data_IF_128488456038
#
_entry.id   IF_128488456038
#
_cell.length_a   1.000
_cell.length_b   1.000
_cell.length_c   1.000
_cell.angle_alpha   90.00
_cell.angle_beta   90.00
_cell.angle_gamma   90.00
#
_symmetry.space_group_name_H-M   'P 1'
#
loop_
_entity.id
_entity.type
_entity.pdbx_description
1 polymer ?
#
# COMPACT_ATOMS: atom_id res chain seq x y z
N UNK A 1 11.89 -3.75 -19.61
CA UNK A 1 10.03 -3.08 -19.50
C UNK A 1 9.34 -4.22 -19.86
N UNK A 2 9.38 -4.97 -18.53
CA UNK A 2 8.79 -6.58 -19.03
C UNK A 2 7.83 -6.81 -17.92
N UNK A 3 7.54 -5.73 -17.34
CA UNK A 3 6.66 -5.77 -15.89
C UNK A 3 5.10 -5.90 -15.90
N UNK A 4 4.58 -5.37 -17.15
CA UNK A 4 2.76 -5.30 -17.57
C UNK A 4 2.85 -6.55 -18.53
N UNK A 5 3.39 -7.75 -19.36
CA UNK A 5 2.82 -8.24 -20.09
C UNK A 5 2.64 -9.89 -19.22
N UNK A 6 2.69 -10.04 -18.21
CA UNK A 6 2.39 -11.18 -17.27
C UNK A 6 1.36 -10.83 -16.51
N UNK A 7 0.42 -9.67 -17.05
CA UNK A 7 -0.95 -9.90 -16.14
C UNK A 7 -2.09 -10.46 -17.08
N UNK A 8 -1.87 -10.55 -18.36
CA UNK A 8 -2.60 -11.10 -18.99
C UNK A 8 -3.07 -12.93 -18.68
N UNK A 9 -2.30 -13.35 -18.24
CA UNK A 9 -2.36 -14.88 -18.03
C UNK A 9 -2.41 -15.12 -16.00
N UNK A 10 -2.83 -14.00 -15.39
CA UNK A 10 -3.07 -14.32 -14.65
C UNK A 10 -4.77 -15.26 -14.10
N UNK A 11 -6.05 -14.44 -15.14
CA UNK A 11 -6.77 -15.57 -15.31
C UNK A 11 -6.60 -17.03 -15.22
N UNK A 12 -5.75 -17.42 -16.06
CA UNK A 12 -5.84 -18.72 -16.30
C UNK A 12 -5.43 -20.23 -15.23
N UNK A 13 -4.52 -18.99 -14.03
CA UNK A 13 -4.16 -19.55 -12.71
C UNK A 13 -5.16 -19.63 -11.92
N UNK A 14 -5.69 -21.16 -11.26
CA UNK A 14 -6.66 -21.50 -10.41
C UNK A 14 -6.71 -20.54 -9.20
N UNK A 15 -7.25 -19.87 -8.56
CA UNK A 15 -7.27 -19.49 -7.29
C UNK A 15 -7.02 -19.95 -6.52
N UNK A 16 -6.96 -21.37 -6.36
CA UNK A 16 -6.44 -22.11 -5.10
C UNK A 16 -4.78 -21.88 -5.10
N UNK A 17 -4.86 -22.71 -6.36
CA UNK A 17 -3.30 -22.10 -6.90
C UNK A 17 -2.17 -20.54 -6.65
N UNK A 18 -3.42 -20.44 -6.74
CA UNK A 18 -2.80 -18.33 -6.24
C UNK A 18 -2.51 -18.08 -5.05
N UNK A 19 -3.49 -18.33 -4.13
CA UNK A 19 -3.81 -18.59 -2.99
C UNK A 19 -2.82 -19.14 -1.91
N UNK A 20 -2.59 -20.94 -2.48
CA UNK A 20 -1.45 -21.32 -2.01
C UNK A 20 -0.17 -20.64 -2.28
N UNK A 21 0.53 -20.48 -3.48
CA UNK A 21 1.68 -19.76 -3.25
C UNK A 21 1.78 -18.57 -2.67
N UNK A 22 0.23 -17.45 -2.79
CA UNK A 22 1.40 -16.45 -1.77
C UNK A 22 1.09 -16.73 -0.35
N UNK A 23 0.46 -18.16 0.31
CA UNK A 23 0.53 -18.38 1.75
C UNK A 23 1.88 -18.97 1.68
N UNK A 24 2.36 -19.57 1.29
CA UNK A 24 3.62 -19.66 1.28
C UNK A 24 4.78 -19.24 1.16
N UNK A 25 4.58 -17.67 0.18
CA UNK A 25 5.76 -16.60 0.38
C UNK A 25 5.40 -15.99 1.34
N UNK A 26 4.14 -15.77 1.90
CA UNK A 26 3.84 -14.72 2.62
C UNK A 26 4.66 -15.68 4.65
N UNK A 27 4.27 -16.92 4.23
CA UNK A 27 4.97 -17.62 5.55
C UNK A 27 6.34 -17.03 5.46
N UNK A 28 7.44 -17.65 3.99
CA UNK A 28 8.37 -17.21 4.11
C UNK A 28 8.85 -16.10 4.37
N UNK A 29 8.35 -14.76 4.04
CA UNK A 29 8.66 -13.38 3.73
C UNK A 29 8.34 -13.15 5.30
N UNK A 30 7.68 -13.35 6.11
CA UNK A 30 7.19 -13.61 7.85
C UNK A 30 8.37 -13.73 8.52
N UNK A 31 9.43 -14.97 7.94
CA UNK A 31 10.52 -15.31 9.00
C UNK A 31 12.09 -14.16 8.49
N UNK A 32 11.90 -14.52 7.00
CA UNK A 32 13.01 -13.06 6.79
C UNK A 32 12.69 -11.97 7.19
N UNK A 33 11.91 -11.34 7.49
CA UNK A 33 11.36 -9.78 7.84
C UNK A 33 10.50 -9.45 9.31
N UNK A 34 10.57 -10.63 9.96
CA UNK A 34 9.66 -10.26 11.35
C UNK A 34 10.73 -9.35 12.29
N UNK A 35 12.15 -9.25 11.70
CA UNK A 35 12.56 -8.21 12.89
C UNK A 35 12.55 -7.11 12.20
N UNK A 36 11.59 -6.84 11.31
CA UNK A 36 11.97 -5.61 10.67
C UNK A 36 10.55 -5.31 10.63
N UNK A 37 10.31 -3.86 11.46
CA UNK A 37 9.14 -3.38 11.89
C UNK A 37 8.80 -2.56 10.81
N UNK A 38 7.54 -3.02 9.96
CA UNK A 38 6.85 -2.54 8.86
C UNK A 38 6.63 -0.53 8.84
N UNK A 39 6.06 -0.18 10.24
CA UNK A 39 6.38 1.46 10.31
C UNK A 39 7.83 1.42 10.27
N UNK A 40 7.89 2.85 9.42
CA UNK A 40 9.24 3.54 9.52
C UNK A 40 9.26 4.05 10.98
N UNK A 41 10.59 3.65 11.35
CA UNK A 41 11.21 4.70 13.57
C UNK A 41 10.82 6.27 12.62
N UNK A 42 10.67 6.93 13.47
CA UNK A 42 9.93 8.45 13.38
C UNK A 42 8.48 8.11 12.82
N UNK A 43 7.75 7.39 12.97
CA UNK A 43 6.21 7.72 12.18
C UNK A 43 5.65 8.23 13.24
N UNK A 44 6.27 7.66 14.81
CA UNK A 44 5.76 7.81 16.11
C UNK A 44 5.57 9.29 16.19
N UNK A 45 6.28 10.09 15.52
CA UNK A 45 6.39 11.58 16.00
C UNK A 45 5.55 12.59 14.77
N UNK A 46 4.39 13.32 15.63
CA UNK A 46 4.40 14.38 14.43
C UNK A 46 4.56 15.03 13.86
N UNK A 47 4.84 15.48 12.41
CA UNK A 47 5.74 16.77 11.53
C UNK A 47 6.62 17.74 12.44
N UNK A 48 7.38 17.87 11.94
CA UNK A 48 7.36 19.38 12.69
C UNK A 48 6.96 20.38 12.26
N UNK A 49 6.20 21.52 13.35
CA UNK A 49 5.00 22.04 12.68
C UNK A 49 4.10 21.67 12.33
N UNK A 50 3.31 21.05 12.86
CA UNK A 50 2.11 19.92 12.73
C UNK A 50 1.42 20.41 13.95
N UNK A 51 0.47 21.48 13.94
CA UNK A 51 -0.86 22.08 14.54
C UNK A 51 -1.57 21.21 15.30
N UNK A 52 -2.24 19.94 15.00
CA UNK A 52 -2.95 19.35 15.20
C UNK A 52 -3.94 19.22 14.07
N UNK A 53 -4.63 18.26 14.06
CA UNK A 53 -6.44 18.64 13.50
C UNK A 53 -6.97 20.13 13.04
N UNK A 54 -7.84 19.77 12.82
CA UNK A 54 -8.56 21.21 12.09
C UNK A 54 -9.26 21.68 13.59
N UNK A 55 -9.20 20.39 14.17
CA UNK A 55 -10.03 21.24 15.81
C UNK A 55 -8.83 21.01 17.28
N UNK A 56 -7.50 20.85 16.74
CA UNK A 56 -6.77 20.34 17.68
C UNK A 56 -6.82 18.66 17.81
N UNK A 57 -6.92 18.10 17.03
CA UNK A 57 -7.18 16.65 17.28
C UNK A 57 -5.79 16.17 17.35
N UNK A 58 -5.06 14.76 17.98
CA UNK A 58 -4.61 14.54 18.06
C UNK A 58 -3.86 13.79 16.96
N UNK A 59 -4.74 13.32 16.17
CA UNK A 59 -4.28 12.31 15.12
C UNK A 59 -5.15 12.76 13.63
N UNK A 60 -4.59 12.30 13.20
CA UNK A 60 -5.10 13.11 11.69
C UNK A 60 -5.72 11.81 11.04
N UNK A 61 -6.69 11.83 10.09
CA UNK A 61 -7.62 10.64 9.64
C UNK A 61 -7.72 11.02 7.98
N UNK A 62 -6.40 11.00 7.47
CA UNK A 62 -5.95 11.39 6.29
C UNK A 62 -6.48 9.89 5.17
N UNK A 63 -7.61 10.38 4.54
CA UNK A 63 -8.02 9.35 3.25
C UNK A 63 -7.16 9.48 2.20
N UNK A 64 -6.46 8.74 1.97
CA UNK A 64 -5.64 8.39 0.76
C UNK A 64 -6.16 7.57 -0.26
N UNK A 65 -7.17 8.43 -1.54
CA UNK A 65 -7.56 7.56 -2.20
C UNK A 65 -6.28 6.81 -3.09
N UNK A 66 -6.27 5.58 -2.95
CA UNK A 66 -4.64 5.09 -3.69
C UNK A 66 -5.03 5.19 -5.27
N UNK A 67 -4.71 5.95 -5.89
CA UNK A 67 -4.78 6.26 -7.50
C UNK A 67 -3.66 5.47 -8.39
N UNK A 68 -3.75 4.12 -8.38
CA UNK A 68 -2.48 3.63 -9.03
C UNK A 68 -2.87 3.32 -10.38
N UNK A 69 -4.07 3.67 -10.88
CA UNK A 69 -4.11 3.58 -12.33
C UNK A 69 -4.23 5.22 -12.92
N UNK A 70 -4.24 4.85 -14.92
CA UNK A 70 -3.56 6.03 -15.12
C UNK A 70 -5.49 6.88 -15.43
N UNK A 71 -6.41 6.78 -15.30
CA UNK A 71 -7.85 7.15 -14.97
C UNK A 71 -7.72 7.25 -13.93
N UNK A 72 -7.18 7.21 -12.62
CA UNK A 72 -7.25 7.88 -11.41
C UNK A 72 -6.81 8.82 -11.76
N UNK A 73 -5.14 8.67 -12.07
CA UNK A 73 -4.40 10.05 -11.95
C UNK A 73 -4.67 11.13 -12.84
N UNK A 74 -6.10 10.85 -13.91
CA UNK A 74 -6.16 12.35 -14.64
C UNK A 74 -7.29 12.18 -13.82
N UNK A 75 -8.41 12.06 -12.91
CA UNK A 75 -9.24 12.35 -12.14
C UNK A 75 -8.87 13.21 -10.69
N UNK A 76 -7.40 13.49 -10.49
CA UNK A 76 -6.60 13.68 -9.75
C UNK A 76 -6.64 15.29 -10.54
N UNK A 77 -6.22 15.42 -11.32
CA UNK A 77 -6.07 16.81 -11.90
C UNK A 77 -7.69 17.81 -11.87
N UNK A 78 -8.46 17.04 -11.60
CA UNK A 78 -9.54 18.02 -11.11
C UNK A 78 -10.61 18.01 -10.00
N UNK A 79 -9.14 17.88 -9.00
CA UNK A 79 -9.60 18.07 -7.48
C UNK A 79 -8.23 19.17 -7.16
N UNK A 80 -7.93 19.45 -7.98
CA UNK A 80 -6.93 21.14 -7.42
C UNK A 80 -7.71 22.07 -8.20
#
# INVERSE_FOLDING_TARGET
MLRNRINGLKPFVPQAIRTEARRKLAVRLRDRLGDVWPIMPASERPPSNWQGGREGEKFAFVLTHYVGSSAGLANCRSLA
#
